data_IF_972814992758
#
_entry.id   IF_972814992758
#
_cell.length_a   1.000
_cell.length_b   1.000
_cell.length_c   1.000
_cell.angle_alpha   90.00
_cell.angle_beta   90.00
_cell.angle_gamma   90.00
#
_symmetry.space_group_name_H-M   'P 1'
#
loop_
_entity.id
_entity.type
_entity.pdbx_description
1 polymer ?
#
# COMPACT_ATOMS: atom_id res chain seq x y z
N UNK A 1 -39.61 -10.22 -19.71
CA UNK A 1 -39.80 -10.47 -20.51
C UNK A 1 -40.35 -11.32 -20.85
N UNK A 2 -40.75 -13.05 -20.31
CA UNK A 2 -42.25 -13.41 -20.72
C UNK A 2 -43.07 -13.28 -20.59
N UNK A 3 -43.93 -11.94 -19.93
CA UNK A 3 -45.03 -11.45 -19.91
C UNK A 3 -45.28 -10.50 -19.81
N UNK A 4 -46.68 -10.00 -20.62
CA UNK A 4 -47.08 -8.68 -20.86
C UNK A 4 -46.81 -7.80 -22.10
N UNK A 5 -46.74 -7.05 -22.57
CA UNK A 5 -47.10 -6.16 -23.86
C UNK A 5 -45.68 -6.58 -24.39
N UNK A 6 -44.91 -7.15 -24.49
CA UNK A 6 -43.08 -7.10 -25.24
C UNK A 6 -43.47 -8.12 -26.28
N UNK A 7 -42.93 -7.84 -27.61
CA UNK A 7 -42.84 -8.68 -28.47
C UNK A 7 -42.63 -10.02 -28.55
N UNK A 8 -41.84 -10.02 -27.50
CA UNK A 8 -41.38 -11.60 -26.59
C UNK A 8 -42.29 -12.29 -26.10
N UNK A 9 -43.16 -12.20 -25.76
CA UNK A 9 -44.17 -12.66 -25.08
C UNK A 9 -44.40 -13.73 -25.73
N UNK A 10 -44.87 -13.82 -26.82
CA UNK A 10 -45.76 -15.02 -28.13
C UNK A 10 -44.48 -15.14 -29.19
N UNK A 11 -43.21 -15.40 -28.43
CA UNK A 11 -42.02 -16.21 -29.61
C UNK A 11 -41.86 -17.28 -28.91
N UNK A 12 -41.71 -18.27 -29.93
CA UNK A 12 -41.56 -19.39 -29.13
C UNK A 12 -39.97 -19.59 -29.06
N UNK A 13 -39.17 -18.55 -29.74
CA UNK A 13 -37.45 -18.49 -29.60
C UNK A 13 -37.38 -17.14 -29.59
N UNK A 14 -36.14 -16.92 -28.85
CA UNK A 14 -36.00 -15.12 -28.39
C UNK A 14 -34.34 -15.31 -28.38
N UNK A 15 -34.21 -14.34 -29.37
CA UNK A 15 -32.62 -14.20 -29.95
C UNK A 15 -32.34 -13.24 -28.76
N UNK A 16 -31.41 -13.30 -28.16
CA UNK A 16 -30.45 -12.77 -27.18
C UNK A 16 -28.80 -12.15 -27.55
N UNK A 17 -28.62 -10.97 -27.85
CA UNK A 17 -27.56 -10.34 -27.94
C UNK A 17 -26.37 -10.21 -27.28
N UNK A 18 -25.74 -10.89 -26.72
CA UNK A 18 -24.83 -10.61 -25.53
C UNK A 18 -23.25 -9.42 -26.11
N UNK A 19 -23.41 -8.70 -25.57
CA UNK A 19 -22.12 -7.51 -25.99
C UNK A 19 -20.99 -7.45 -25.53
N UNK A 20 -21.45 -8.26 -24.16
CA UNK A 20 -19.91 -8.22 -23.22
C UNK A 20 -19.23 -9.66 -23.93
N UNK A 21 -17.52 -9.52 -23.72
CA UNK A 21 -17.12 -10.43 -24.42
C UNK A 21 -16.53 -11.46 -23.30
N UNK A 22 -16.52 -11.13 -22.45
CA UNK A 22 -16.04 -11.96 -20.89
C UNK A 22 -17.20 -12.98 -21.02
N UNK A 23 -18.56 -13.22 -21.84
CA UNK A 23 -19.62 -14.05 -21.09
C UNK A 23 -19.45 -15.04 -22.37
N UNK A 24 -18.81 -16.36 -21.86
CA UNK A 24 -18.85 -17.37 -22.65
C UNK A 24 -19.83 -18.58 -22.55
N UNK A 25 -20.10 -19.36 -23.43
CA UNK A 25 -21.13 -20.58 -23.37
C UNK A 25 -21.30 -21.24 -22.09
N UNK A 26 -20.29 -21.19 -21.51
CA UNK A 26 -20.34 -21.98 -20.31
C UNK A 26 -21.14 -21.73 -19.05
N UNK A 27 -20.12 -20.29 -19.39
CA UNK A 27 -20.86 -19.61 -18.06
C UNK A 27 -22.24 -19.28 -18.10
N UNK A 28 -22.87 -19.04 -19.51
CA UNK A 28 -24.09 -18.70 -19.39
C UNK A 28 -24.94 -19.91 -18.84
N UNK A 29 -24.69 -21.40 -19.75
CA UNK A 29 -25.29 -22.79 -19.28
C UNK A 29 -25.07 -22.71 -17.70
N UNK A 30 -23.94 -22.77 -17.08
CA UNK A 30 -23.87 -22.60 -15.46
C UNK A 30 -24.94 -21.56 -14.64
N UNK A 31 -25.05 -20.29 -15.20
CA UNK A 31 -26.27 -19.51 -15.11
C UNK A 31 -27.63 -19.57 -15.32
N UNK A 32 -27.77 -20.31 -16.31
CA UNK A 32 -29.42 -20.59 -16.41
C UNK A 32 -29.47 -22.01 -15.57
N UNK A 33 -28.43 -22.99 -15.74
CA UNK A 33 -28.49 -24.11 -14.31
C UNK A 33 -28.74 -23.66 -13.25
N UNK A 34 -27.81 -22.71 -12.76
CA UNK A 34 -28.73 -21.72 -11.08
C UNK A 34 -30.18 -21.47 -11.40
N UNK A 35 -30.68 -21.44 -11.89
CA UNK A 35 -32.25 -21.45 -12.26
C UNK A 35 -32.85 -22.34 -11.49
N UNK A 36 -32.15 -23.57 -12.03
CA UNK A 36 -32.91 -25.16 -11.66
C UNK A 36 -32.18 -25.69 -10.96
N UNK A 37 -31.40 -25.28 -10.10
CA UNK A 37 -30.62 -25.99 -9.16
C UNK A 37 -29.76 -24.98 -7.76
N UNK A 38 -30.15 -25.10 -6.72
CA UNK A 38 -29.55 -24.46 -5.71
C UNK A 38 -28.39 -24.59 -5.59
N UNK A 39 -27.69 -26.00 -5.86
CA UNK A 39 -26.63 -26.03 -5.76
C UNK A 39 -25.67 -25.94 -7.07
N UNK A 40 -24.51 -24.53 -7.30
CA UNK A 40 -23.97 -24.62 -8.55
C UNK A 40 -22.71 -24.55 -7.83
N UNK A 41 -21.23 -25.55 -8.45
CA UNK A 41 -20.06 -25.51 -8.50
C UNK A 41 -19.29 -24.33 -9.55
N UNK A 42 -18.45 -23.48 -8.85
CA UNK A 42 -18.00 -22.26 -9.58
C UNK A 42 -16.81 -22.85 -9.50
N UNK A 43 -15.64 -22.92 -10.42
CA UNK A 43 -14.34 -23.01 -10.38
C UNK A 43 -13.67 -21.51 -10.23
N UNK A 44 -12.45 -21.19 -9.93
CA UNK A 44 -11.84 -20.34 -9.58
C UNK A 44 -11.25 -18.92 -10.90
N UNK A 45 -11.39 -20.58 -11.65
CA UNK A 45 -11.48 -19.82 -13.44
C UNK A 45 -12.08 -18.92 -13.86
N UNK A 46 -13.25 -19.64 -13.88
CA UNK A 46 -14.47 -19.53 -14.55
C UNK A 46 -15.42 -18.59 -14.14
N UNK A 47 -14.76 -17.71 -12.94
CA UNK A 47 -16.14 -17.08 -11.69
C UNK A 47 -16.17 -15.75 -12.72
N UNK A 48 -15.26 -15.13 -13.47
CA UNK A 48 -15.67 -13.70 -13.85
C UNK A 48 -15.87 -13.80 -15.07
N UNK A 49 -16.48 -14.60 -15.91
CA UNK A 49 -17.66 -14.91 -17.05
C UNK A 49 -18.86 -15.44 -16.15
N UNK A 50 -18.67 -16.31 -15.47
CA UNK A 50 -20.23 -16.42 -14.60
C UNK A 50 -20.51 -15.30 -13.66
N UNK A 51 -19.74 -14.45 -13.19
CA UNK A 51 -20.32 -13.13 -12.56
C UNK A 51 -20.58 -11.94 -13.72
N UNK A 52 -20.14 -12.38 -14.83
CA UNK A 52 -20.75 -11.41 -16.22
C UNK A 52 -22.00 -11.92 -16.28
N UNK A 53 -22.53 -13.08 -16.77
CA UNK A 53 -23.81 -13.60 -17.26
C UNK A 53 -24.44 -13.27 -16.14
N UNK A 54 -24.79 -13.92 -14.72
CA UNK A 54 -24.82 -13.54 -13.56
C UNK A 54 -25.90 -11.64 -13.65
N UNK A 55 -24.56 -11.30 -13.66
CA UNK A 55 -25.08 -9.59 -13.75
C UNK A 55 -25.64 -9.50 -15.26
N UNK A 56 -25.57 -9.85 -16.26
CA UNK A 56 -26.54 -9.57 -17.52
C UNK A 56 -28.22 -10.46 -17.23
N UNK A 57 -27.91 -11.33 -16.29
CA UNK A 57 -29.29 -12.43 -16.19
C UNK A 57 -30.04 -11.57 -14.79
N UNK A 58 -29.27 -10.76 -14.05
CA UNK A 58 -29.98 -10.28 -12.99
C UNK A 58 -30.29 -11.04 -11.80
N UNK A 59 -29.43 -12.10 -11.89
CA UNK A 59 -28.86 -13.22 -10.65
C UNK A 59 -28.79 -13.01 -9.25
N UNK A 60 -29.01 -12.14 -8.81
CA UNK A 60 -28.28 -11.98 -7.45
C UNK A 60 -27.87 -12.68 -6.69
N UNK A 61 -28.55 -13.73 -5.83
CA UNK A 61 -27.55 -14.88 -5.55
C UNK A 61 -26.53 -15.51 -5.90
N UNK A 62 -26.61 -15.84 -7.35
CA UNK A 62 -25.50 -15.89 -8.18
C UNK A 62 -24.23 -15.04 -7.95
N UNK A 63 -24.69 -13.59 -8.42
CA UNK A 63 -23.55 -13.15 -8.16
C UNK A 63 -23.19 -12.61 -6.76
N UNK A 64 -23.35 -12.69 -6.14
CA UNK A 64 -23.11 -12.81 -4.32
C UNK A 64 -22.05 -13.49 -4.03
N UNK A 65 -22.27 -15.31 -4.41
CA UNK A 65 -21.58 -16.56 -4.42
C UNK A 65 -20.18 -16.08 -5.22
N UNK A 66 -20.59 -15.77 -6.69
CA UNK A 66 -19.22 -15.20 -7.11
C UNK A 66 -18.58 -14.26 -6.75
N UNK A 67 -18.76 -13.09 -5.94
CA UNK A 67 -18.21 -12.23 -5.00
C UNK A 67 -17.55 -13.31 -3.75
N UNK A 68 -18.25 -13.86 -3.01
CA UNK A 68 -17.80 -14.67 -1.93
C UNK A 68 -16.25 -15.53 -2.66
N UNK A 69 -16.58 -15.92 -3.56
CA UNK A 69 -15.45 -17.19 -4.21
C UNK A 69 -14.28 -16.20 -4.64
N UNK A 70 -14.63 -14.88 -5.58
CA UNK A 70 -13.59 -14.46 -5.79
C UNK A 70 -12.42 -13.64 -4.27
N UNK A 71 -13.19 -13.30 -3.58
CA UNK A 71 -12.42 -13.21 -2.13
C UNK A 71 -11.65 -13.88 -1.47
N UNK A 72 -12.83 -15.41 -1.46
CA UNK A 72 -11.75 -16.51 -0.69
C UNK A 72 -10.89 -17.01 -1.46
N UNK A 73 -10.25 -17.03 -2.94
CA UNK A 73 -9.85 -17.30 -4.30
C UNK A 73 -8.89 -16.23 -4.45
N UNK A 74 -8.02 -14.79 -3.76
CA UNK A 74 -7.22 -14.07 -4.27
C UNK A 74 -6.07 -14.08 -4.41
N UNK A 75 -5.35 -14.00 -5.39
CA UNK A 75 -3.41 -14.14 -5.37
C UNK A 75 -3.02 -13.26 -6.15
N UNK A 76 -1.77 -13.27 -6.04
CA UNK A 76 -1.07 -12.36 -6.78
C UNK A 76 -1.09 -12.57 -8.46
N UNK A 77 -2.09 -13.70 -8.54
CA UNK A 77 -2.24 -13.67 -10.09
C UNK A 77 -3.71 -13.15 -11.16
N UNK A 78 -4.74 -13.52 -9.83
CA UNK A 78 -6.28 -12.65 -9.80
C UNK A 78 -6.58 -11.89 -9.53
N UNK A 79 -5.84 -11.29 -8.52
CA UNK A 79 -6.16 -10.17 -7.54
C UNK A 79 -6.58 -8.52 -8.90
N UNK A 80 -5.60 -8.68 -9.57
CA UNK A 80 -5.67 -7.63 -10.67
C UNK A 80 -6.82 -7.84 -11.74
N UNK A 81 -7.06 -8.81 -12.31
CA UNK A 81 -7.97 -9.13 -13.13
C UNK A 81 -9.88 -8.97 -12.04
N UNK A 82 -9.53 -9.80 -10.93
CA UNK A 82 -10.74 -9.42 -10.20
C UNK A 82 -11.08 -8.31 -9.79
N UNK A 83 -10.38 -7.03 -9.61
CA UNK A 83 -10.13 -5.99 -9.28
C UNK A 83 -10.57 -4.97 -10.85
N UNK A 84 -10.42 -5.81 -11.83
CA UNK A 84 -11.06 -5.33 -12.96
C UNK A 84 -12.53 -5.56 -13.18
N UNK A 85 -12.75 -6.87 -12.98
CA UNK A 85 -14.03 -7.17 -12.91
C UNK A 85 -15.07 -6.72 -12.36
N UNK A 86 -14.58 -6.25 -11.23
CA UNK A 86 -15.60 -5.64 -9.62
C UNK A 86 -15.84 -4.34 -10.06
N UNK A 87 -15.05 -3.39 -10.62
CA UNK A 87 -15.22 -2.26 -11.19
C UNK A 87 -16.48 -2.60 -12.57
N UNK A 88 -15.91 -3.68 -13.47
CA UNK A 88 -17.34 -3.55 -14.62
C UNK A 88 -18.40 -4.16 -13.94
N UNK A 89 -18.54 -5.13 -13.26
CA UNK A 89 -19.51 -5.49 -12.69
C UNK A 89 -20.46 -4.56 -11.63
N UNK A 90 -20.02 -3.71 -10.75
CA UNK A 90 -20.56 -2.93 -9.76
C UNK A 90 -20.30 -3.54 -8.20
N UNK A 91 -19.23 -4.38 -8.08
CA UNK A 91 -19.05 -5.63 -6.88
C UNK A 91 -18.27 -4.53 -6.01
N UNK A 92 -18.69 -3.59 -5.28
CA UNK A 92 -17.53 -2.99 -4.06
C UNK A 92 -16.72 -3.09 -3.61
N UNK A 93 -18.04 -4.08 -2.67
CA UNK A 93 -16.97 -5.71 -1.82
C UNK A 93 -15.73 -5.77 -2.34
N UNK A 94 -15.55 -6.58 -3.35
CA UNK A 94 -14.99 -7.44 -3.77
C UNK A 94 -13.68 -6.25 -3.89
N UNK A 95 -13.92 -5.08 -4.90
CA UNK A 95 -13.27 -3.92 -5.23
C UNK A 95 -12.67 -3.71 -3.32
N UNK A 96 -12.90 -3.69 -2.60
CA UNK A 96 -12.66 -2.95 -1.01
C UNK A 96 -11.70 -4.43 -1.01
N UNK A 97 -11.81 -5.38 -0.91
CA UNK A 97 -10.77 -6.36 -0.81
C UNK A 97 -9.69 -6.97 -1.54
N UNK A 98 -9.47 -6.32 -2.79
CA UNK A 98 -8.78 -6.39 -4.27
C UNK A 98 -7.81 -5.46 -3.07
N UNK A 99 -8.41 -3.83 -2.65
CA UNK A 99 -7.59 -2.95 -2.39
C UNK A 99 -6.79 -3.34 -1.30
N UNK A 100 -7.37 -4.04 -0.31
CA UNK A 100 -6.81 -4.65 1.42
C UNK A 100 -5.74 -5.96 0.83
N UNK A 101 -5.68 -6.52 0.07
CA UNK A 101 -4.70 -7.59 -0.48
C UNK A 101 -3.68 -7.09 -1.32
N UNK A 102 -3.62 -5.92 -1.82
CA UNK A 102 -2.46 -5.44 -2.62
C UNK A 102 -1.61 -4.58 -1.59
N UNK A 103 -2.78 -3.61 -0.77
CA UNK A 103 -2.12 -2.95 0.73
C UNK A 103 -1.18 -3.71 1.39
N UNK A 104 -1.46 -4.66 1.71
CA UNK A 104 -1.06 -5.83 2.50
C UNK A 104 0.30 -6.58 2.01
N UNK A 105 0.08 -7.09 0.64
CA UNK A 105 0.97 -7.65 -0.13
C UNK A 105 1.83 -7.48 -1.13
N UNK A 106 1.55 -6.09 -1.98
CA UNK A 106 2.50 -5.19 -2.72
C UNK A 106 3.68 -5.36 -2.47
N UNK A 107 3.94 -4.93 -1.62
CA UNK A 107 5.60 -4.43 -1.16
C UNK A 107 6.44 -6.03 -0.37
N UNK A 108 5.79 -7.20 -0.18
CA UNK A 108 6.73 -8.05 -0.21
C UNK A 108 6.57 -8.58 -1.01
N UNK A 109 5.50 -9.47 -1.96
CA UNK A 109 5.01 -10.22 -3.39
C UNK A 109 5.32 -8.97 -4.36
N UNK A 110 6.89 -8.61 -4.80
CA UNK A 110 6.89 -8.44 -5.81
C UNK A 110 6.92 -9.18 -7.18
N UNK A 111 6.53 -9.99 -7.07
CA UNK A 111 6.28 -10.44 -8.43
C UNK A 111 6.27 -9.73 -9.61
N UNK A 112 6.98 -9.73 -10.26
CA UNK A 112 7.17 -9.06 -11.68
C UNK A 112 5.94 -9.20 -12.71
N UNK A 113 4.97 -10.08 -13.14
CA UNK A 113 3.41 -10.48 -13.14
C UNK A 113 2.96 -9.26 -12.45
N UNK A 114 2.79 -9.76 -11.15
CA UNK A 114 1.60 -8.76 -10.77
C UNK A 114 1.75 -7.04 -10.36
N UNK A 115 3.17 -6.74 -10.77
CA UNK A 115 3.34 -4.95 -11.08
C UNK A 115 3.06 -4.73 -12.41
N UNK A 116 3.27 -6.02 -13.57
CA UNK A 116 2.84 -5.44 -14.73
C UNK A 116 1.18 -5.28 -14.95
N UNK A 117 0.69 -6.10 -14.43
CA UNK A 117 -0.95 -6.31 -14.00
C UNK A 117 -1.70 -5.01 -13.40
N UNK A 118 -0.73 -4.49 -12.64
CA UNK A 118 -1.39 -3.13 -11.08
C UNK A 118 -1.46 -1.49 -12.32
N UNK A 119 -2.96 -1.67 -12.68
CA UNK A 119 -3.37 -0.02 -13.41
C UNK A 119 -2.81 0.83 -12.97
N UNK A 120 -2.36 2.35 -13.27
CA UNK A 120 -2.16 3.52 -12.91
C UNK A 120 -2.83 4.08 -11.87
N UNK A 121 -4.06 4.20 -12.07
CA UNK A 121 -5.52 4.53 -10.91
C UNK A 121 -5.08 3.69 -9.86
N UNK A 122 -4.78 2.03 -10.46
CA UNK A 122 -5.00 1.32 -8.59
C UNK A 122 -3.43 1.26 -7.80
N UNK A 123 -2.71 1.58 -8.56
CA UNK A 123 -1.53 1.77 -8.24
C UNK A 123 -1.43 2.93 -7.49
N UNK A 124 -1.99 4.47 -7.77
CA UNK A 124 -2.05 5.44 -7.05
C UNK A 124 -3.02 5.31 -5.89
N UNK A 125 -4.30 4.26 -5.82
CA UNK A 125 -5.26 4.04 -4.87
C UNK A 125 -4.23 3.28 -3.47
N UNK A 126 -3.20 2.45 -3.85
CA UNK A 126 -2.43 1.50 -3.04
C UNK A 126 -1.52 2.52 -2.45
N UNK A 127 -1.09 3.34 -3.24
CA UNK A 127 0.08 4.15 -2.84
C UNK A 127 -0.26 5.33 -1.73
N UNK A 128 -1.24 5.43 -1.93
CA UNK A 128 -2.10 6.78 -1.37
C UNK A 128 -2.25 6.61 -0.06
N UNK A 129 -3.17 5.03 -0.16
CA UNK A 129 -3.40 4.11 1.33
C UNK A 129 -2.66 4.21 2.61
N UNK A 130 -3.17 4.78 3.69
CA UNK A 130 -2.38 5.00 5.44
C UNK A 130 -2.46 3.11 5.47
N UNK A 131 -2.78 2.26 5.01
CA UNK A 131 -2.90 1.30 5.34
C UNK A 131 -1.85 0.46 4.69
N UNK A 132 -1.04 0.99 3.66
CA UNK A 132 0.01 -0.12 3.33
C UNK A 132 0.73 -0.05 3.74
N UNK A 133 1.58 -2.00 3.50
CA UNK A 133 2.47 -2.56 4.48
C UNK A 133 3.64 -1.60 3.44
N UNK A 134 4.24 -1.02 4.56
CA UNK A 134 5.60 -0.64 3.58
C UNK A 134 7.03 -1.71 4.49
N UNK A 135 7.81 -1.97 3.46
CA UNK A 135 8.99 -3.63 3.95
C UNK A 135 9.91 -2.71 4.98
N UNK A 136 10.42 -1.86 5.06
CA UNK A 136 11.37 -1.41 5.93
C UNK A 136 11.07 0.40 5.85
N UNK A 137 10.92 1.35 4.77
CA UNK A 137 11.11 2.70 4.87
C UNK A 137 10.66 2.97 3.42
N UNK A 138 9.74 4.12 3.53
CA UNK A 138 9.06 4.99 2.58
C UNK A 138 10.09 4.73 1.32
N UNK A 139 11.52 4.64 0.92
CA UNK A 139 12.18 4.95 0.05
C UNK A 139 11.91 3.52 -0.53
N UNK A 140 11.95 2.41 0.22
CA UNK A 140 11.34 1.38 -0.60
C UNK A 140 10.05 0.92 -1.79
N UNK A 141 9.23 2.26 -1.20
CA UNK A 141 8.50 2.46 -1.88
C UNK A 141 8.46 3.18 -3.12
N UNK A 142 9.32 4.13 -3.12
CA UNK A 142 9.98 4.80 -4.39
C UNK A 142 10.67 3.84 -5.29
N UNK A 143 12.00 2.99 -4.97
CA UNK A 143 12.03 1.61 -5.30
C UNK A 143 11.50 1.02 -5.97
N UNK A 144 9.75 0.65 -5.19
CA UNK A 144 9.30 -0.66 -6.11
C UNK A 144 8.42 0.15 -7.05
N UNK A 145 8.04 1.24 -7.34
CA UNK A 145 7.47 2.30 -8.03
C UNK A 145 8.28 2.69 -9.02
N UNK A 146 9.67 2.89 -8.91
CA UNK A 146 10.92 2.92 -10.18
C UNK A 146 10.43 1.72 -11.04
N UNK A 147 10.61 0.92 -10.18
CA UNK A 147 10.58 -0.59 -10.95
C UNK A 147 9.13 -0.74 -11.71
N UNK A 148 8.20 -0.32 -11.41
CA UNK A 148 7.31 -0.65 -11.73
C UNK A 148 6.58 0.67 -12.92
N UNK A 149 7.02 1.57 -12.91
CA UNK A 149 7.29 2.10 -13.72
C UNK A 149 8.34 1.99 -15.08
N UNK A 150 9.33 1.19 -14.82
CA UNK A 150 9.95 0.43 -15.95
C UNK A 150 9.22 -0.69 -16.55
N UNK A 151 8.56 -1.63 -15.63
CA UNK A 151 7.73 -2.57 -16.23
C UNK A 151 6.49 -2.22 -17.27
N UNK A 152 6.25 -0.92 -16.95
CA UNK A 152 4.90 0.02 -17.49
C UNK A 152 5.59 0.17 -18.92
N UNK A 153 6.82 0.56 -19.28
CA UNK A 153 7.67 1.40 -20.17
C UNK A 153 8.01 -0.24 -21.35
N UNK A 154 7.62 -1.28 -20.78
CA UNK A 154 8.63 -1.97 -21.31
C UNK A 154 8.04 -3.41 -21.01
N UNK A 155 6.84 -3.83 -21.80
CA UNK A 155 5.77 -4.23 -21.61
C UNK A 155 6.29 -6.18 -21.48
N UNK A 156 6.91 -6.19 -22.19
CA UNK A 156 7.91 -7.34 -22.71
C UNK A 156 8.77 -8.12 -21.75
N UNK A 157 9.51 -7.37 -20.83
CA UNK A 157 10.33 -7.04 -20.02
C UNK A 157 10.27 -9.04 -19.27
N UNK A 158 11.35 -9.43 -19.07
CA UNK A 158 11.20 -10.72 -18.62
C UNK A 158 12.42 -11.31 -17.70
N UNK A 159 12.38 -11.00 -16.35
CA UNK A 159 13.50 -11.43 -15.69
C UNK A 159 13.30 -11.44 -14.26
N UNK A 160 14.25 -11.57 -13.07
CA UNK A 160 13.94 -11.73 -11.98
C UNK A 160 14.08 -10.40 -11.32
N UNK A 161 13.91 -10.05 -10.07
CA UNK A 161 13.65 -9.07 -9.52
C UNK A 161 15.04 -8.26 -8.93
N UNK A 162 15.87 -9.09 -9.09
CA UNK A 162 17.60 -8.38 -8.97
C UNK A 162 17.83 -8.19 -10.29
N UNK A 163 17.95 -8.14 -11.56
CA UNK A 163 18.07 -7.51 -12.23
C UNK A 163 16.70 -6.32 -12.98
N UNK A 164 15.58 -6.29 -12.74
CA UNK A 164 15.33 -5.30 -12.84
C UNK A 164 15.34 -4.35 -11.97
N UNK A 165 15.56 -5.01 -10.77
CA UNK A 165 16.35 -3.59 -10.12
C UNK A 165 17.40 -2.63 -10.59
N UNK A 166 18.57 -3.13 -10.84
CA UNK A 166 19.80 -2.89 -11.37
C UNK A 166 19.70 -1.86 -13.01
N UNK A 167 17.90 -2.72 -13.67
CA UNK A 167 18.04 -2.22 -14.98
C UNK A 167 17.40 -1.05 -15.50
N UNK A 168 16.51 -1.00 -14.14
CA UNK A 168 15.42 0.27 -13.73
C UNK A 168 16.38 1.28 -13.53
N UNK A 169 17.48 1.39 -12.62
CA UNK A 169 18.35 2.09 -11.78
C UNK A 169 18.97 2.80 -13.36
N UNK A 170 19.85 1.92 -14.36
CA UNK A 170 20.42 2.20 -15.32
C UNK A 170 19.57 2.96 -16.32
N UNK A 171 18.43 2.67 -16.30
CA UNK A 171 17.67 3.22 -17.64
C UNK A 171 17.45 4.86 -17.10
N UNK A 172 17.34 4.97 -15.95
CA UNK A 172 16.06 6.05 -15.49
C UNK A 172 17.43 7.37 -15.83
N UNK A 173 18.85 6.28 -14.91
CA UNK A 173 19.82 7.57 -14.96
C UNK A 173 19.79 7.59 -16.58
N UNK A 174 20.45 6.79 -17.32
CA UNK A 174 20.91 7.18 -18.90
C UNK A 174 19.78 7.98 -19.66
N UNK A 175 18.49 7.86 -19.47
CA UNK A 175 17.09 8.81 -19.83
C UNK A 175 17.78 9.88 -19.64
N UNK A 176 18.00 10.39 -17.71
CA UNK A 176 18.12 11.61 -17.42
C UNK A 176 19.61 12.70 -17.76
N UNK A 177 20.57 11.43 -18.31
CA UNK A 177 21.41 12.05 -18.58
C UNK A 177 21.41 12.23 -20.20
N UNK A 178 20.30 11.94 -21.14
CA UNK A 178 19.99 12.02 -22.56
C UNK A 178 18.95 13.40 -22.61
N UNK A 179 18.30 13.12 -21.76
CA UNK A 179 17.34 14.67 -21.47
C UNK A 179 17.45 15.37 -20.65
N UNK A 180 17.38 16.79 -20.85
CA UNK A 180 16.85 17.82 -19.93
C UNK A 180 15.91 18.34 -19.26
N UNK A 181 15.12 17.40 -19.35
CA UNK A 181 13.55 17.12 -18.51
C UNK A 181 13.78 15.90 -17.59
N UNK A 182 13.09 16.16 -16.78
CA UNK A 182 12.73 14.93 -15.59
C UNK A 182 11.71 14.20 -16.34
N UNK A 183 11.69 12.79 -15.83
CA UNK A 183 10.62 11.82 -16.59
C UNK A 183 9.31 11.94 -16.35
N UNK A 184 8.81 12.82 -15.33
CA UNK A 184 7.19 13.33 -15.39
C UNK A 184 7.04 14.20 -15.60
N UNK A 185 7.92 15.40 -16.33
CA UNK A 185 7.20 16.59 -16.78
C UNK A 185 6.87 16.22 -18.45
N UNK A 186 7.94 14.89 -18.72
CA UNK A 186 7.25 14.66 -20.11
C UNK A 186 6.11 14.04 -20.60
N UNK A 187 5.74 14.27 -21.51
CA UNK A 187 4.44 13.69 -21.93
C UNK A 187 4.32 12.51 -21.56
N UNK A 188 5.07 11.45 -21.68
CA UNK A 188 5.08 10.24 -21.57
C UNK A 188 4.93 9.40 -19.50
N UNK A 189 5.17 10.79 -19.24
CA UNK A 189 5.38 10.64 -17.66
C UNK A 189 4.26 11.60 -17.06
N UNK A 190 3.24 12.39 -17.59
CA UNK A 190 1.85 12.70 -17.24
C UNK A 190 1.14 11.69 -16.62
N UNK A 191 0.61 10.38 -17.30
CA UNK A 191 -0.26 9.56 -16.68
C UNK A 191 0.45 8.98 -15.47
N UNK A 192 1.45 9.05 -15.06
CA UNK A 192 2.12 8.58 -13.87
C UNK A 192 2.60 9.19 -13.06
N UNK A 193 1.67 10.87 -12.73
CA UNK A 193 1.92 11.87 -11.58
C UNK A 193 0.93 11.42 -10.65
N UNK A 194 -0.49 10.96 -10.83
CA UNK A 194 -0.80 10.99 -9.43
C UNK A 194 -0.86 9.84 -8.65
N UNK A 195 0.55 8.61 -9.60
CA UNK A 195 1.39 7.76 -8.35
C UNK A 195 1.80 8.41 -7.29
N UNK A 196 2.84 9.57 -8.08
CA UNK A 196 4.22 9.59 -7.50
C UNK A 196 3.76 10.95 -6.70
N UNK A 197 2.56 11.66 -6.74
CA UNK A 197 1.97 12.50 -5.65
C UNK A 197 1.60 11.90 -4.94
N UNK A 198 0.89 10.68 -4.52
CA UNK A 198 0.77 9.75 -3.11
C UNK A 198 1.96 9.84 -2.85
N UNK A 199 3.18 9.72 -2.97
CA UNK A 199 4.41 8.91 -2.41
C UNK A 199 4.61 10.42 -1.30
N UNK A 200 4.85 9.71 -0.18
CA UNK A 200 5.63 10.58 0.98
C UNK A 200 7.18 11.14 0.60
N UNK A 201 7.13 11.69 -0.11
CA UNK A 201 8.43 12.68 -0.60
C UNK A 201 9.11 13.16 0.38
N UNK A 202 8.08 13.67 1.59
CA UNK A 202 8.78 14.32 3.17
C UNK A 202 9.81 13.04 4.33
N UNK A 203 9.26 12.01 3.75
CA UNK A 203 10.27 10.66 4.30
C UNK A 203 10.63 9.98 3.85
N UNK A 204 11.09 10.03 2.47
CA UNK A 204 12.03 9.27 1.41
C UNK A 204 13.42 10.59 1.36
N UNK A 205 13.27 11.89 1.69
CA UNK A 205 14.46 12.54 1.27
C UNK A 205 14.83 12.33 3.36
N UNK A 206 14.83 11.52 4.28
CA UNK A 206 15.06 11.61 5.09
C UNK A 206 16.85 11.86 5.43
N UNK A 207 17.19 10.65 4.70
CA UNK A 207 18.71 9.97 4.37
C UNK A 207 19.00 10.61 2.90
N UNK A 208 21.11 11.18 3.49
CA UNK A 208 21.23 12.10 1.81
C UNK A 208 21.73 11.00 0.81
N UNK A 209 22.19 9.21 1.29
CA UNK A 209 22.13 8.44 -0.43
C UNK A 209 20.85 8.22 -0.60
N UNK A 210 19.65 8.27 -0.04
CA UNK A 210 18.22 8.25 -0.22
C UNK A 210 17.92 9.33 -1.59
N UNK A 211 18.09 10.75 -1.23
CA UNK A 211 18.13 12.17 -1.68
C UNK A 211 18.59 11.86 -3.23
N UNK A 212 20.31 11.58 -3.13
CA UNK A 212 21.19 11.29 -4.19
C UNK A 212 20.50 10.00 -5.27
N UNK A 213 19.75 9.26 -4.47
CA UNK A 213 19.21 8.46 -5.95
C UNK A 213 18.24 8.80 -6.33
N UNK A 214 17.07 9.72 -5.27
CA UNK A 214 16.07 10.23 -6.59
C UNK A 214 16.54 11.76 -7.24
N UNK A 215 17.42 12.22 -7.10
CA UNK A 215 18.32 13.07 -8.36
C UNK A 215 18.59 12.88 -9.50
N UNK A 216 19.67 11.52 -8.73
CA UNK A 216 20.36 10.99 -9.89
C UNK A 216 19.56 10.00 -10.78
N UNK A 217 18.40 9.69 -10.43
CA UNK A 217 17.57 8.74 -11.25
C UNK A 217 16.28 9.73 -12.33
N UNK A 218 16.27 11.03 -12.02
CA UNK A 218 15.63 11.75 -12.97
C UNK A 218 14.47 11.91 -12.63
N UNK A 219 13.78 11.30 -12.03
CA UNK A 219 12.52 10.81 -12.03
C UNK A 219 11.78 12.21 -11.84
N UNK A 220 11.95 12.47 -10.36
CA UNK A 220 10.98 13.29 -9.53
C UNK A 220 11.61 14.81 -10.14
N UNK A 221 10.63 15.90 -10.20
CA UNK A 221 11.29 17.02 -10.58
C UNK A 221 11.98 17.77 -9.54
N UNK A 222 12.58 18.27 -9.49
CA UNK A 222 12.99 19.76 -8.65
C UNK A 222 11.93 20.32 -7.83
N UNK A 223 11.75 20.77 -8.64
CA UNK A 223 10.44 21.72 -8.33
C UNK A 223 9.75 21.05 -7.28
N UNK A 224 9.29 20.08 -6.64
CA UNK A 224 8.38 18.93 -5.76
C UNK A 224 9.78 18.52 -4.78
N UNK A 225 10.40 18.77 -4.90
CA UNK A 225 11.98 18.04 -3.64
C UNK A 225 12.40 19.63 -3.13
N UNK A 226 11.89 20.92 -4.06
CA UNK A 226 12.71 22.04 -3.02
C UNK A 226 11.87 22.77 -1.79
N UNK A 227 10.43 22.70 -2.18
CA UNK A 227 9.61 23.10 -1.00
C UNK A 227 9.54 21.92 0.57
N UNK A 228 9.43 20.56 0.12
CA UNK A 228 10.05 19.95 0.80
C UNK A 228 11.17 19.87 1.79
N UNK A 229 12.35 19.74 1.53
CA UNK A 229 13.81 20.53 1.91
C UNK A 229 13.23 21.84 2.49
N UNK A 230 12.63 22.90 2.05
CA UNK A 230 12.50 24.07 2.86
C UNK A 230 11.74 23.56 4.08
N UNK A 231 10.78 23.04 4.03
CA UNK A 231 9.82 22.62 4.86
C UNK A 231 10.36 21.54 5.92
N UNK A 232 11.19 20.79 5.98
CA UNK A 232 12.18 19.82 6.76
C UNK A 232 13.06 20.57 7.68
N UNK A 233 13.86 21.30 6.51
CA UNK A 233 14.72 22.56 7.34
C UNK A 233 14.19 23.60 8.11
N UNK A 234 12.74 24.11 8.12
CA UNK A 234 12.16 24.68 9.14
C UNK A 234 11.74 23.77 10.32
N UNK A 235 11.35 22.71 10.00
CA UNK A 235 10.71 21.54 11.03
C UNK A 235 11.73 21.40 11.85
N UNK A 236 13.00 20.81 11.40
CA UNK A 236 14.22 21.19 12.18
C UNK A 236 14.11 22.15 13.30
N UNK A 237 14.11 23.50 12.38
CA UNK A 237 14.76 24.64 13.36
C UNK A 237 14.08 24.81 14.58
N UNK A 238 12.28 24.45 13.85
CA UNK A 238 11.27 24.43 15.03
C UNK A 238 11.30 23.31 16.01
N UNK A 239 11.97 22.29 16.20
CA UNK A 239 11.65 20.97 16.79
C UNK A 239 13.04 21.24 17.45
N UNK A 240 13.82 22.05 17.33
CA UNK A 240 15.05 22.74 18.39
C UNK A 240 14.75 23.92 19.33
N UNK A 241 14.38 24.59 18.57
CA UNK A 241 14.14 26.41 19.12
C UNK A 241 12.49 25.91 20.20
N UNK A 242 11.62 25.20 20.38
CA UNK A 242 10.39 25.38 20.41
C UNK A 242 10.62 23.56 21.80
N UNK A 243 10.93 24.17 22.84
CA UNK A 243 11.07 22.96 23.76
C UNK A 243 9.72 23.05 24.58
N UNK A 244 8.18 22.38 23.42
CA UNK A 244 7.66 22.15 23.59
C UNK A 244 7.69 20.83 24.15
N UNK A 245 7.10 20.90 25.98
CA UNK A 245 6.69 19.80 26.86
C UNK A 245 5.02 19.75 26.70
N UNK A 246 4.73 19.22 25.74
CA UNK A 246 3.21 18.94 25.65
C UNK A 246 2.45 17.76 24.67
N UNK A 247 1.55 17.43 24.67
CA UNK A 247 0.83 16.36 24.34
C UNK A 247 0.92 17.10 22.61
N UNK A 248 1.19 15.91 22.22
CA UNK A 248 0.90 16.36 20.02
C UNK A 248 -0.65 15.75 19.71
N UNK A 249 -1.67 16.84 19.55
CA UNK A 249 -2.90 16.88 19.32
C UNK A 249 -2.61 16.77 17.57
N UNK A 250 -2.25 15.87 17.09
CA UNK A 250 -2.39 15.22 15.78
C UNK A 250 -3.79 14.50 15.46
N UNK A 251 -4.62 16.05 15.01
CA UNK A 251 -5.58 14.83 14.46
C UNK A 251 -5.78 13.49 13.34
N UNK A 252 -6.74 12.53 13.33
CA UNK A 252 -6.81 11.30 12.83
C UNK A 252 -6.70 11.01 11.06
N UNK A 253 -6.71 11.94 10.51
CA UNK A 253 -6.46 12.50 9.43
C UNK A 253 -5.22 12.86 8.64
N UNK A 254 -4.48 13.93 9.92
CA UNK A 254 -3.13 14.54 9.54
C UNK A 254 -2.24 13.75 10.07
N UNK A 255 -2.38 12.48 11.12
CA UNK A 255 -2.00 11.24 11.42
C UNK A 255 -1.83 10.62 9.77
N UNK A 256 -2.38 10.50 9.44
CA UNK A 256 -2.81 9.37 8.61
C UNK A 256 -1.85 9.87 7.06
N UNK A 257 -2.31 10.94 6.40
CA UNK A 257 -1.25 11.80 5.82
C UNK A 257 0.24 11.83 5.97
N UNK A 258 0.52 12.47 7.31
CA UNK A 258 2.12 12.75 7.49
C UNK A 258 2.62 11.94 8.39
N UNK A 259 2.26 11.10 8.67
CA UNK A 259 2.95 9.81 9.31
C UNK A 259 3.86 9.34 8.62
N UNK A 260 5.42 8.39 9.09
CA UNK A 260 6.37 7.99 8.45
C UNK A 260 5.82 6.69 8.30
N UNK A 261 5.56 6.01 7.66
CA UNK A 261 5.59 4.61 7.02
C UNK A 261 6.46 3.19 6.98
N UNK A 262 6.96 2.47 8.29
CA UNK A 262 7.70 1.53 8.68
C UNK A 262 7.11 0.43 8.09
N UNK A 263 8.17 -0.74 8.35
CA UNK A 263 7.79 -1.87 8.52
C UNK A 263 9.03 -3.17 8.62
N UNK A 264 8.69 -4.27 9.15
CA UNK A 264 9.86 -5.42 9.37
C UNK A 264 8.96 -6.40 9.22
N UNK A 265 9.68 -7.19 8.40
CA UNK A 265 8.99 -9.00 8.68
C UNK A 265 9.93 -9.81 9.36
N UNK A 266 9.72 -10.68 10.51
CA UNK A 266 9.86 -11.83 11.26
C UNK A 266 10.12 -12.97 10.60
N UNK A 267 10.84 -13.43 10.14
CA UNK A 267 10.83 -14.73 9.37
C UNK A 267 9.89 -15.91 10.41
N UNK A 268 10.89 -16.02 11.67
CA UNK A 268 10.86 -16.95 13.08
C UNK A 268 10.76 -16.44 14.02
N UNK A 269 10.15 -16.80 15.41
CA UNK A 269 10.29 -16.84 16.43
C UNK A 269 11.72 -16.86 17.32
N UNK A 270 11.91 -15.90 17.53
CA UNK A 270 13.39 -15.36 18.41
C UNK A 270 13.43 -13.72 18.94
N UNK A 271 14.52 -13.00 19.20
CA UNK A 271 14.31 -11.92 19.46
C UNK A 271 15.18 -11.33 18.58
N UNK A 272 14.57 -10.08 17.97
CA UNK A 272 15.22 -8.97 17.56
C UNK A 272 14.92 -7.96 17.90
N UNK A 273 16.13 -7.22 17.02
CA UNK A 273 16.40 -5.45 17.67
C UNK A 273 16.47 -4.87 16.27
N UNK A 274 15.55 -3.90 15.99
CA UNK A 274 16.12 -3.16 14.65
C UNK A 274 15.53 -1.67 15.17
N UNK A 275 15.95 -0.22 13.38
CA UNK A 275 16.14 0.96 13.66
C UNK A 275 15.15 0.76 12.30
N UNK A 276 14.63 1.73 12.51
CA UNK A 276 14.41 2.47 11.06
C UNK A 276 15.02 3.88 10.91
N UNK A 277 15.78 3.27 9.55
CA UNK A 277 16.75 4.43 9.26
C UNK A 277 16.08 5.63 8.74
N UNK A 278 16.97 6.80 8.99
CA UNK A 278 16.57 7.93 8.12
C UNK A 278 16.56 9.34 9.44
N UNK A 279 16.45 10.37 9.28
CA UNK A 279 16.63 11.38 10.04
C UNK A 279 14.71 11.75 10.44
N UNK A 280 14.68 11.30 11.96
CA UNK A 280 13.66 11.81 12.80
C UNK A 280 13.65 12.72 13.73
N UNK A 281 14.03 14.13 13.64
CA UNK A 281 14.50 15.23 14.24
C UNK A 281 14.95 15.32 15.82
N UNK A 282 15.69 14.08 15.73
CA UNK A 282 16.70 14.05 17.09
C UNK A 282 15.86 12.63 17.59
N UNK A 283 15.20 11.60 17.55
CA UNK A 283 14.48 10.64 17.96
C UNK A 283 15.13 9.19 17.27
N UNK A 284 15.50 8.73 17.93
CA UNK A 284 16.50 7.72 18.00
C UNK A 284 15.55 6.17 18.26
N UNK A 285 14.55 5.83 17.49
CA UNK A 285 13.78 4.75 17.89
C UNK A 285 13.86 3.08 17.38
N UNK A 286 14.40 2.63 18.98
CA UNK A 286 14.98 1.26 18.50
C UNK A 286 13.33 0.63 19.40
N UNK A 287 12.99 -0.58 18.30
CA UNK A 287 12.07 -1.25 17.92
C UNK A 287 12.97 -3.06 18.50
N UNK A 288 12.20 -3.26 19.42
CA UNK A 288 12.43 -4.58 19.86
C UNK A 288 11.31 -5.97 19.87
N UNK A 289 11.93 -6.86 19.76
CA UNK A 289 10.47 -8.13 19.78
C UNK A 289 11.12 -9.23 20.49
N UNK A 290 10.57 -9.46 21.64
CA UNK A 290 10.85 -10.53 22.24
C UNK A 290 9.39 -10.83 23.20
N UNK A 291 9.89 -12.31 23.23
CA UNK A 291 7.96 -13.32 23.81
C UNK A 291 6.72 -12.88 23.26
N UNK A 292 7.02 -12.86 22.66
CA UNK A 292 5.53 -11.75 21.06
C UNK A 292 5.15 -10.48 22.36
N UNK A 293 6.00 -9.80 22.76
CA UNK A 293 5.68 -8.18 22.70
C UNK A 293 6.94 -7.26 21.91
N UNK A 294 6.04 -6.10 21.66
CA UNK A 294 6.94 -5.44 20.93
C UNK A 294 7.00 -4.28 21.70
N UNK A 295 8.14 -4.00 21.63
CA UNK A 295 8.77 -2.50 22.95
C UNK A 295 9.25 -1.20 21.43
N UNK A 296 9.17 0.05 22.14
CA UNK A 296 9.45 1.23 21.11
C UNK A 296 10.80 1.71 22.62
N UNK A 297 11.67 1.86 22.49
CA UNK A 297 13.02 2.71 23.16
C UNK A 297 13.23 3.82 22.42
N UNK A 298 13.44 5.06 23.48
CA UNK A 298 14.12 6.32 22.80
C UNK A 298 15.56 5.82 22.91
N UNK A 299 16.42 5.66 21.91
CA UNK A 299 17.95 5.60 22.42
C UNK A 299 18.89 6.75 22.45
N UNK A 300 19.54 6.87 23.09
CA UNK A 300 19.83 8.18 23.62
C UNK A 300 21.42 7.73 24.03
N UNK A 301 21.55 7.06 25.23
CA UNK A 301 22.67 6.88 25.94
C UNK A 301 23.28 5.36 25.81
N UNK A 302 22.68 4.51 26.18
CA UNK A 302 23.16 3.15 26.27
C UNK A 302 23.34 2.81 24.48
N UNK A 303 23.36 3.01 23.81
CA UNK A 303 24.00 2.35 22.34
C UNK A 303 24.04 3.56 21.16
N UNK A 304 25.23 3.42 20.42
CA UNK A 304 25.84 4.17 19.52
C UNK A 304 24.59 4.56 18.42
N UNK A 305 24.14 6.45 18.91
CA UNK A 305 23.10 6.91 17.83
C UNK A 305 23.71 7.46 16.39
N UNK A 306 23.29 6.79 15.12
CA UNK A 306 23.73 7.32 14.02
C UNK A 306 22.96 8.74 13.78
N UNK A 307 23.42 9.25 14.15
CA UNK A 307 22.78 10.67 14.32
C UNK A 307 22.89 12.07 15.27
N UNK A 308 22.42 12.81 15.28
CA UNK A 308 22.07 14.52 16.13
C UNK A 308 21.34 13.79 17.41
N UNK A 309 21.20 13.49 18.48
CA UNK A 309 20.08 13.38 19.33
C UNK A 309 19.69 14.26 20.12
N UNK A 310 18.26 14.68 20.66
CA UNK A 310 17.71 15.37 21.01
C UNK A 310 18.18 15.23 22.44
N UNK A 311 18.11 16.74 22.58
CA UNK A 311 18.95 16.36 23.99
C UNK A 311 17.54 16.83 25.06
N UNK A 312 16.51 17.30 24.74
CA UNK A 312 15.64 17.31 25.69
C UNK A 312 15.44 15.76 26.16
N UNK A 313 14.48 16.11 27.42
CA UNK A 313 14.51 15.23 28.08
C UNK A 313 13.25 13.88 28.04
N UNK A 314 12.38 14.52 27.44
CA UNK A 314 11.10 13.95 27.12
C UNK A 314 10.84 13.92 25.37
N UNK A 315 10.10 13.31 24.99
CA UNK A 315 9.96 13.16 23.83
C UNK A 315 8.61 12.00 23.15
N UNK A 316 7.84 13.10 22.57
CA UNK A 316 6.61 11.84 22.54
C UNK A 316 6.12 12.02 20.86
N UNK A 317 5.98 10.66 21.01
CA UNK A 317 5.49 9.57 19.66
C UNK A 317 4.26 9.40 19.82
N UNK A 318 3.58 9.52 18.31
CA UNK A 318 2.19 9.51 17.89
C UNK A 318 2.64 8.40 16.84
N UNK A 319 1.99 6.97 17.22
CA UNK A 319 2.06 5.91 16.09
C UNK A 319 0.99 5.15 16.10
N UNK A 320 1.12 4.10 14.80
CA UNK A 320 0.10 3.25 14.82
C UNK A 320 0.57 1.74 14.34
N UNK A 321 0.60 1.08 15.19
CA UNK A 321 1.47 -0.07 14.74
C UNK A 321 0.36 -1.53 14.50
N UNK A 322 0.53 -2.21 13.59
CA UNK A 322 0.04 -2.97 12.94
C UNK A 322 0.87 -4.76 12.59
N UNK A 323 0.50 -5.44 12.86
CA UNK A 323 0.96 -6.89 12.87
C UNK A 323 -0.05 -7.49 12.20
N UNK A 324 0.35 -7.96 11.08
CA UNK A 324 -0.34 -9.20 10.22
C UNK A 324 0.21 -9.91 9.96
N UNK A 325 -0.27 -11.60 9.92
CA UNK A 325 0.45 -12.94 8.98
C UNK A 325 -0.58 -13.11 7.51
N UNK A 326 0.17 -13.80 6.86
CA UNK A 326 -0.25 -14.09 5.61
C UNK A 326 -0.33 -15.74 4.66
N UNK A 327 -1.33 -16.08 4.90
CA UNK A 327 -1.06 -17.64 3.81
C UNK A 327 -0.39 -17.58 2.62
N UNK A 328 -0.15 -18.83 1.92
CA UNK A 328 0.65 -19.09 1.05
C UNK A 328 0.49 -17.90 -0.36
N UNK A 329 -0.91 -17.98 -0.75
CA UNK A 329 -2.01 -16.72 -1.06
C UNK A 329 -2.10 -15.22 -0.66
N UNK A 330 -1.14 -15.31 0.22
CA UNK A 330 -1.05 -13.39 0.70
C UNK A 330 -2.82 -12.63 1.77
N UNK A 331 -3.43 -13.84 1.61
CA UNK A 331 -4.34 -14.09 2.39
C UNK A 331 -4.73 -13.47 3.81
N UNK A 332 -5.14 -12.31 4.78
CA UNK A 332 -5.22 -12.37 5.94
C UNK A 332 -5.77 -13.27 7.04
N UNK A 333 -4.45 -14.18 7.61
CA UNK A 333 -4.66 -15.08 8.51
C UNK A 333 -4.90 -14.67 10.10
N UNK A 334 -4.34 -13.93 10.29
CA UNK A 334 -4.20 -13.07 11.69
C UNK A 334 -3.85 -11.09 11.25
N UNK A 335 -4.81 -10.57 11.87
CA UNK A 335 -4.25 -8.90 12.20
C UNK A 335 -4.40 -8.45 13.52
N UNK A 336 -3.80 -7.43 14.10
CA UNK A 336 -3.71 -7.02 15.12
C UNK A 336 -3.23 -5.67 14.75
N UNK A 337 -4.30 -5.04 15.45
CA UNK A 337 -3.63 -3.48 15.20
C UNK A 337 -3.73 -2.43 16.59
N UNK A 338 -2.95 -1.62 17.00
CA UNK A 338 -2.99 -0.83 18.09
C UNK A 338 -3.50 0.34 18.08
N UNK A 339 -4.42 0.57 17.03
CA UNK A 339 -5.23 2.16 16.58
C UNK A 339 -4.06 3.05 16.89
N UNK A 340 -4.36 4.21 16.51
CA UNK A 340 -3.30 5.52 16.96
C UNK A 340 -3.67 5.74 18.45
N UNK A 341 -1.94 5.35 18.77
CA UNK A 341 -1.45 6.26 20.50
C UNK A 341 -0.72 6.66 20.48
N UNK A 342 -0.59 7.70 21.57
CA UNK A 342 0.64 8.26 21.71
C UNK A 342 1.21 7.94 23.30
N UNK A 343 2.71 8.40 23.75
CA UNK A 343 3.05 8.57 24.66
C UNK A 343 4.42 8.89 24.67
N UNK A 344 5.15 9.26 25.66
CA UNK A 344 6.44 9.93 25.77
C UNK A 344 7.24 9.43 26.39
N UNK A 345 8.64 9.15 25.56
CA UNK A 345 9.69 8.20 26.08
C UNK A 345 10.65 9.64 26.74
N UNK A 346 10.92 9.22 28.13
CA UNK A 346 12.42 9.63 28.45
C UNK A 346 13.52 8.90 27.47
N UNK A 347 15.09 9.68 27.94
CA UNK A 347 16.06 8.91 27.56
C UNK A 347 16.54 7.46 27.54
N UNK A 348 16.65 6.84 26.78
CA UNK A 348 16.56 5.05 27.17
C UNK A 348 15.53 4.53 27.88
N UNK A 349 14.02 5.22 27.66
CA UNK A 349 13.08 4.47 28.29
C UNK A 349 12.43 3.69 27.14
N UNK A 350 12.10 2.53 27.90
CA UNK A 350 11.41 1.42 26.71
C UNK A 350 9.97 1.46 27.43
N UNK A 351 8.55 0.84 26.29
CA UNK A 351 7.93 1.13 26.11
C UNK A 351 6.94 0.15 25.51
N UNK A 352 6.25 -1.02 26.31
CA UNK A 352 5.58 -2.14 25.85
C UNK A 352 4.20 -1.65 24.34
N UNK A 353 4.58 -1.66 23.32
CA UNK A 353 3.16 -1.11 22.30
C UNK A 353 2.81 -1.96 21.87
N UNK A 354 2.71 -3.37 21.95
CA UNK A 354 1.99 -4.10 21.36
C UNK A 354 2.29 -5.58 21.87
N UNK A 355 1.00 -6.47 22.50
CA UNK A 355 1.11 -7.98 22.59
C UNK A 355 0.85 -9.18 21.53
N UNK A 356 1.52 -9.64 21.03
CA UNK A 356 1.00 -10.66 19.78
C UNK A 356 0.28 -11.82 20.69
N UNK A 357 -0.66 -12.38 19.84
CA UNK A 357 -1.06 -13.23 20.10
C UNK A 357 -0.08 -14.14 19.73
N UNK A 358 -0.68 -15.63 20.74
CA UNK A 358 0.47 -17.20 20.40
C UNK A 358 -0.85 -17.55 19.02
N UNK A 359 -1.49 -17.19 18.69
CA UNK A 359 -2.06 -17.80 17.67
C UNK A 359 -1.74 -17.33 16.01
N UNK A 360 -0.74 -16.18 16.26
CA UNK A 360 -0.19 -15.80 14.74
C UNK A 360 0.93 -16.91 14.47
N UNK A 361 1.05 -17.20 13.52
CA UNK A 361 1.97 -17.64 13.31
C UNK A 361 3.26 -16.82 12.00
N UNK A 362 3.93 -17.31 11.71
CA UNK A 362 5.37 -16.66 11.40
C UNK A 362 5.37 -16.91 9.99
N UNK A 363 5.40 -16.12 8.85
CA UNK A 363 6.21 -14.62 8.76
C UNK A 363 5.44 -13.77 9.95
N UNK A 364 5.89 -13.04 10.31
CA UNK A 364 5.40 -11.50 11.10
C UNK A 364 5.74 -10.63 10.37
N UNK A 365 4.26 -9.92 9.24
CA UNK A 365 4.97 -8.65 9.10
C UNK A 365 4.63 -7.71 9.71
N UNK A 366 5.18 -6.74 10.48
CA UNK A 366 5.09 -5.45 11.14
C UNK A 366 4.82 -3.87 10.17
N UNK A 367 3.62 -3.75 10.08
CA UNK A 367 3.76 -2.23 9.95
C UNK A 367 3.51 -0.94 10.50
N UNK A 368 4.22 -0.26 11.02
CA UNK A 368 4.73 1.07 11.88
C UNK A 368 4.54 1.89 11.26
N UNK A 369 3.34 3.14 11.20
CA UNK A 369 3.01 4.48 11.21
C UNK A 369 3.29 5.39 12.20
N UNK A 370 4.26 6.30 12.18
CA UNK A 370 4.96 7.07 13.69
C UNK A 370 4.94 8.59 13.35
N UNK A 371 5.05 9.45 13.67
CA UNK A 371 5.25 10.88 13.70
C UNK A 371 5.93 11.65 15.46
N UNK A 372 6.71 12.20 15.18
CA UNK A 372 7.71 12.65 15.88
C UNK A 372 7.69 14.26 16.25
N UNK A 373 7.04 14.64 15.71
CA UNK A 373 6.94 16.48 15.83
C UNK A 373 5.21 16.14 15.15
N UNK A 374 4.78 17.89 16.45
CA UNK A 374 3.68 17.92 15.63
C UNK A 374 3.32 18.69 14.12
N UNK A 375 2.79 18.80 13.09
CA UNK A 375 2.35 19.35 12.45
C UNK A 375 1.30 20.50 13.29
N UNK A 376 2.00 21.91 13.19
CA UNK A 376 0.81 23.00 13.68
C UNK A 376 -0.17 23.39 11.87
N UNK A 377 -1.02 23.37 12.64
CA UNK A 377 -2.05 23.52 11.30
C UNK A 377 -1.95 25.73 11.63
N UNK A 378 -1.80 25.83 10.72
CA UNK A 378 -1.86 27.63 10.53
C UNK A 378 -3.08 27.77 11.34
N UNK A 379 -2.61 28.52 12.52
CA UNK A 379 -3.87 29.42 12.95
C UNK A 379 -4.31 30.27 12.29
N UNK A 380 -6.01 29.79 12.65
CA UNK A 380 -6.36 30.97 11.59
C UNK A 380 -6.09 32.39 11.18
N UNK A 381 -6.02 32.94 10.22
CA UNK A 381 -5.70 34.05 10.00
C UNK A 381 -7.38 34.81 10.44
N UNK A 382 -7.22 35.62 11.73
CA UNK A 382 -8.35 36.19 12.47
C UNK A 382 -9.00 36.83 11.18
N UNK A 383 -10.35 37.37 11.38
CA UNK A 383 -11.38 38.15 11.31
C UNK A 383 -10.90 39.30 9.48
#
# INVERSE_FOLDING_TARGET
MLKGSWKESNLDFIDITIPDENIDKEALDTAFGSLYSDDVVIAPTTVIPVLAAATLLSLEDLIIQCAFLMMETMSAKSVCCYHMASLMYGQSEVTEACLDWLQKNVMHCQAVSLLKEISVNLMAEVIGSHRLFVMQVEMDVYTMLRKWLFLKLHSDWEGTMKELSRESDLYFKAKFSEGDLYYLETVEGQPYLPVFENLRLQHVVNDVSSVKIVEDDGIIPSAWLEPIFRQRWLQMLRVDQLNRTGMMRVGSAEFQKGAMRCGRVLDKDGQYCWRWTGYNFGVDLLVSFNSRLIFFKRNTLTQSCPGAVSLLDEREIVFELRVATFNVHGQTTFERSSGVKSFSLLKDEEAVVMTIDRHATFPLHISCHFLTYATLIKASTRS
#
